data_IF_826876925167
#
_entry.id   IF_826876925167
#
_cell.length_a   1.000
_cell.length_b   1.000
_cell.length_c   1.000
_cell.angle_alpha   90.00
_cell.angle_beta   90.00
_cell.angle_gamma   90.00
#
_symmetry.space_group_name_H-M   'P 1'
#
loop_
_entity.id
_entity.type
_entity.pdbx_description
1 polymer ?
#
# COMPACT_ATOMS: atom_id res chain seq x y z
N UNK A 1 1.04 10.03 24.20
CA UNK A 1 2.13 9.66 23.33
C UNK A 1 1.89 8.58 22.33
N UNK A 2 1.01 8.42 21.23
CA UNK A 2 0.73 7.17 19.88
C UNK A 2 2.25 7.08 19.62
N UNK A 3 3.33 5.99 20.62
CA UNK A 3 4.03 4.87 19.62
C UNK A 3 4.12 4.74 18.13
N UNK A 4 4.84 5.32 17.27
CA UNK A 4 5.12 4.90 15.98
C UNK A 4 5.21 3.71 15.29
N UNK A 5 4.37 2.84 14.85
CA UNK A 5 4.23 1.63 14.48
C UNK A 5 5.20 1.41 13.69
N UNK A 6 6.26 0.78 13.84
CA UNK A 6 7.15 0.61 12.77
C UNK A 6 6.69 -0.52 12.23
N UNK A 7 7.37 -1.00 10.47
CA UNK A 7 6.79 -2.13 9.87
C UNK A 7 8.03 -3.00 9.90
N UNK A 8 7.85 -4.44 10.44
CA UNK A 8 9.09 -5.03 10.36
C UNK A 8 8.63 -5.90 9.32
N UNK A 9 9.20 -5.87 8.92
CA UNK A 9 10.13 -6.24 7.29
C UNK A 9 10.33 -7.95 7.42
N UNK A 10 10.79 -8.14 8.30
CA UNK A 10 11.07 -9.58 8.47
C UNK A 10 9.71 -10.86 8.98
N UNK A 11 8.41 -10.60 9.22
CA UNK A 11 7.28 -10.68 9.43
C UNK A 11 6.34 -10.35 8.41
N UNK A 12 6.65 -9.79 7.12
CA UNK A 12 5.84 -9.88 5.85
C UNK A 12 5.72 -11.16 5.23
N UNK A 13 4.29 -11.77 4.82
CA UNK A 13 4.41 -12.77 3.89
C UNK A 13 4.56 -12.66 3.10
N UNK A 14 4.64 -13.61 2.17
CA UNK A 14 4.59 -13.87 0.57
C UNK A 14 3.96 -14.05 0.14
N UNK A 15 2.77 -13.08 -0.13
CA UNK A 15 1.67 -12.38 -0.55
C UNK A 15 1.55 -13.50 -2.47
N UNK A 16 2.91 -13.55 -3.13
CA UNK A 16 2.92 -14.09 -4.04
C UNK A 16 2.29 -16.02 -3.93
N UNK A 17 3.59 -15.93 -3.27
CA UNK A 17 3.32 -17.67 -2.76
C UNK A 17 1.60 -18.06 -1.96
N UNK A 18 1.48 -17.50 -1.45
CA UNK A 18 0.23 -17.63 -0.64
C UNK A 18 -0.88 -17.56 -2.16
N UNK A 19 -0.77 -17.04 -2.51
CA UNK A 19 -1.65 -16.73 -3.69
C UNK A 19 -1.34 -17.72 -4.73
N UNK A 20 -0.33 -18.34 -5.26
CA UNK A 20 0.26 -19.21 -5.96
C UNK A 20 -0.35 -20.62 -4.80
N UNK A 21 -0.29 -20.77 -3.62
CA UNK A 21 -1.31 -22.30 -2.74
C UNK A 21 -2.23 -22.22 -2.83
N UNK A 22 -3.34 -21.67 -4.04
CA UNK A 22 -4.53 -21.65 -3.52
C UNK A 22 -5.42 -20.97 -2.91
N UNK A 23 -4.42 -20.07 -1.84
CA UNK A 23 -5.80 -18.80 -1.34
C UNK A 23 -5.62 -17.67 -1.89
N UNK A 24 -6.08 -16.38 -1.34
CA UNK A 24 -6.39 -15.50 -2.25
C UNK A 24 -6.52 -14.13 -1.32
N UNK A 25 -4.94 -13.71 -1.30
CA UNK A 25 -4.15 -12.40 -0.54
C UNK A 25 -5.76 -11.15 -0.57
N UNK A 26 -6.25 -10.51 0.38
CA UNK A 26 -6.70 -9.36 0.26
C UNK A 26 -6.39 -8.03 0.80
N UNK A 27 -6.59 -7.34 -0.89
CA UNK A 27 -5.88 -6.24 -0.96
C UNK A 27 -6.62 -4.94 -0.40
N UNK A 28 -6.06 -4.05 0.25
CA UNK A 28 -6.54 -2.87 0.73
C UNK A 28 -6.09 -1.60 0.84
N UNK A 29 -4.75 -1.34 -0.01
CA UNK A 29 -4.30 -0.20 -0.54
C UNK A 29 -3.38 -0.44 -1.46
N UNK A 30 -3.39 -0.03 -2.30
CA UNK A 30 -2.64 0.17 -3.92
C UNK A 30 -2.03 1.46 -4.36
N UNK A 31 -0.77 1.67 -4.85
CA UNK A 31 -0.17 2.62 -5.34
C UNK A 31 0.96 2.26 -6.88
N UNK A 32 0.81 2.80 -7.69
CA UNK A 32 1.65 2.77 -9.16
C UNK A 32 3.15 2.19 -8.02
N UNK A 33 3.41 0.62 -8.43
CA UNK A 33 5.15 0.24 -8.50
C UNK A 33 6.47 1.69 -8.83
N UNK A 34 5.98 2.18 -10.25
CA UNK A 34 7.10 3.61 -10.57
C UNK A 34 7.20 4.27 -8.60
N UNK A 35 6.62 4.66 -8.15
CA UNK A 35 6.56 5.46 -6.75
C UNK A 35 7.13 4.42 -5.74
N UNK A 36 7.74 3.24 -5.98
CA UNK A 36 7.60 2.52 -4.82
C UNK A 36 9.09 2.77 -4.37
N UNK A 37 9.47 3.29 -3.07
CA UNK A 37 10.73 3.39 -2.51
C UNK A 37 11.41 2.34 -2.18
N UNK A 38 12.51 2.21 -0.69
CA UNK A 38 13.24 1.45 -0.34
C UNK A 38 12.35 0.43 0.24
N UNK A 39 12.10 -0.70 0.12
CA UNK A 39 11.55 -1.76 0.61
C UNK A 39 10.20 -2.52 -0.73
N UNK A 40 9.80 -1.43 -1.24
CA UNK A 40 8.90 -1.41 -2.28
C UNK A 40 7.86 -0.39 -1.49
N UNK A 41 8.17 -0.32 -0.73
CA UNK A 41 6.96 1.02 0.10
C UNK A 41 6.69 2.14 -0.91
N UNK A 42 5.25 3.00 -0.26
CA UNK A 42 5.07 4.36 -1.02
C UNK A 42 5.60 5.40 -0.59
N UNK A 43 6.00 6.31 -1.16
CA UNK A 43 6.34 7.69 -0.90
C UNK A 43 5.51 8.62 0.55
N UNK A 44 4.59 7.88 0.52
CA UNK A 44 3.27 8.29 1.78
C UNK A 44 3.37 7.91 2.85
N UNK A 45 4.14 8.60 3.94
CA UNK A 45 4.11 8.42 5.24
C UNK A 45 3.41 8.29 6.09
N UNK A 46 2.45 8.53 5.54
CA UNK A 46 1.00 7.96 6.47
C UNK A 46 0.39 6.61 5.88
N UNK A 47 0.62 6.13 4.86
CA UNK A 47 0.07 5.00 3.91
C UNK A 47 1.60 3.64 4.84
N UNK A 48 2.64 4.07 5.42
CA UNK A 48 3.75 3.63 5.99
C UNK A 48 2.88 3.38 7.73
N UNK A 49 3.08 4.54 8.07
CA UNK A 49 2.57 4.25 9.29
C UNK A 49 0.84 2.99 9.03
N UNK A 50 -0.21 3.29 8.38
CA UNK A 50 -1.05 2.70 7.95
C UNK A 50 -0.65 1.15 8.12
N UNK A 51 0.17 0.86 7.77
CA UNK A 51 0.69 -0.27 7.56
C UNK A 51 1.24 -1.47 8.32
N UNK A 52 2.44 -0.54 9.36
CA UNK A 52 2.67 -0.85 10.72
C UNK A 52 1.63 -0.65 11.72
N UNK A 53 0.84 0.11 11.70
CA UNK A 53 -0.45 0.03 13.07
C UNK A 53 -1.21 -1.07 12.32
N UNK A 54 -1.66 -2.03 11.35
CA UNK A 54 -2.24 -2.84 10.99
C UNK A 54 -1.46 -4.08 11.50
N UNK A 55 -0.16 -4.51 11.12
CA UNK A 55 0.95 -5.20 11.33
C UNK A 55 1.42 -5.49 13.10
N UNK A 56 1.41 -4.05 13.43
CA UNK A 56 1.01 -4.27 15.33
C UNK A 56 -0.07 -4.68 16.04
N UNK A 57 -0.98 -5.01 15.17
CA UNK A 57 -2.21 -5.12 15.65
C UNK A 57 -2.28 -6.57 15.35
N UNK A 58 -1.32 -7.41 14.99
CA UNK A 58 -1.07 -8.98 14.95
C UNK A 58 -1.71 -9.42 13.76
N UNK A 59 -2.08 -8.57 12.35
CA UNK A 59 -2.22 -8.88 11.24
C UNK A 59 -1.20 -9.33 10.21
N UNK A 60 -0.80 -10.52 9.73
CA UNK A 60 0.25 -10.83 9.01
C UNK A 60 0.00 -9.77 7.64
N UNK A 61 0.99 -8.63 7.30
CA UNK A 61 0.81 -8.30 5.72
C UNK A 61 1.84 -8.42 4.88
N UNK A 62 1.70 -8.03 4.06
CA UNK A 62 2.52 -8.21 2.60
C UNK A 62 2.43 -6.84 2.13
N UNK A 63 3.98 -6.44 1.24
CA UNK A 63 3.79 -5.57 -0.04
C UNK A 63 3.88 -6.00 -1.28
N UNK A 64 2.72 -6.61 -1.91
CA UNK A 64 2.99 -7.12 -3.33
C UNK A 64 3.09 -6.71 -4.06
N UNK A 65 4.23 -6.54 -4.67
CA UNK A 65 4.68 -5.73 -6.18
C UNK A 65 3.97 -6.66 -7.35
N UNK A 66 3.69 -6.15 -8.17
CA UNK A 66 2.97 -6.56 -9.19
C UNK A 66 2.07 -7.45 -9.18
N UNK A 67 0.70 -7.55 -8.06
CA UNK A 67 0.36 -8.51 -7.74
C UNK A 67 -1.06 -8.78 -8.88
N UNK A 68 -2.07 -8.17 -8.15
CA UNK A 68 -3.25 -8.28 -9.21
C UNK A 68 -3.08 -7.42 -10.87
N UNK A 69 -2.38 -6.27 -10.76
CA UNK A 69 -2.27 -5.40 -11.80
C UNK A 69 -0.86 -5.69 -12.02
N UNK A 70 -0.48 -5.38 -13.34
CA UNK A 70 0.93 -5.49 -13.79
C UNK A 70 0.95 -3.57 -12.70
N UNK A 71 2.19 -3.25 -13.04
CA UNK A 71 2.90 -1.84 -12.70
C UNK A 71 1.88 -1.14 -11.33
N UNK A 72 1.61 -2.20 -10.22
CA UNK A 72 1.09 -1.77 -9.26
C UNK A 72 1.17 -2.70 -7.85
N UNK A 73 1.74 -1.98 -7.22
CA UNK A 73 2.60 -2.88 -5.94
C UNK A 73 0.83 -2.13 -4.88
N UNK A 74 0.49 -4.06 -3.76
CA UNK A 74 -0.44 -3.38 -2.54
C UNK A 74 -0.24 -3.98 -1.65
N UNK A 75 -0.85 -3.10 -1.04
CA UNK A 75 -0.64 -3.74 0.67
C UNK A 75 -1.88 -5.00 0.82
N UNK A 76 -1.34 -6.03 1.32
CA UNK A 76 -2.36 -6.85 1.37
C UNK A 76 -2.41 -7.56 3.05
N UNK A 77 -3.51 -8.22 3.09
CA UNK A 77 -3.56 -9.74 4.40
C UNK A 77 -3.89 -10.75 3.86
N UNK A 78 -3.68 -11.67 4.33
CA UNK A 78 -4.34 -13.01 4.48
C UNK A 78 -5.89 -13.20 4.16
N UNK A 79 -6.10 -14.21 3.39
CA UNK A 79 -8.11 -13.73 3.41
C UNK A 79 -8.94 -13.88 4.62
N UNK A 80 -7.94 -14.81 5.23
CA UNK A 80 -8.70 -15.15 6.63
C UNK A 80 -8.41 -13.63 7.82
N UNK A 81 -7.84 -13.26 7.51
CA UNK A 81 -7.60 -11.70 8.38
C UNK A 81 -8.85 -10.72 7.64
N UNK A 82 -9.27 -10.96 6.83
CA UNK A 82 -10.38 -9.69 6.26
C UNK A 82 -11.15 -9.17 7.36
N UNK A 83 -11.93 -9.63 7.64
CA UNK A 83 -12.85 -9.22 9.22
C UNK A 83 -12.26 -7.97 9.96
N UNK A 84 -11.11 -8.39 10.28
CA UNK A 84 -10.04 -8.46 11.58
C UNK A 84 -9.17 -7.23 10.94
N UNK A 85 -9.46 -7.01 9.99
CA UNK A 85 -8.75 -6.18 9.14
C UNK A 85 -9.55 -5.09 9.48
N UNK A 86 -10.93 -5.24 8.60
CA UNK A 86 -11.86 -3.88 8.67
C UNK A 86 -12.14 -3.33 10.09
N UNK A 87 -12.40 -4.29 11.16
CA UNK A 87 -12.54 -4.11 12.29
C UNK A 87 -11.41 -3.27 12.98
N UNK A 88 -10.07 -3.67 12.58
CA UNK A 88 -8.95 -2.37 12.95
C UNK A 88 -9.23 -1.27 11.94
N UNK A 89 -9.46 -0.96 10.43
CA UNK A 89 -9.35 -0.15 9.88
C UNK A 89 -10.64 0.99 10.34
N UNK A 90 -11.42 0.37 10.81
CA UNK A 90 -13.30 1.28 11.89
C UNK A 90 -12.75 1.52 12.69
N UNK A 91 -11.80 0.64 13.65
CA UNK A 91 -11.26 1.58 14.89
C UNK A 91 -10.43 2.54 14.54
N UNK A 92 -9.40 2.64 13.79
CA UNK A 92 -8.18 3.44 14.15
C UNK A 92 -8.56 4.73 13.05
N UNK A 93 -10.31 4.58 12.26
CA UNK A 93 -10.65 5.89 11.73
C UNK A 93 -11.67 6.50 12.69
N UNK A 94 -12.63 5.55 13.72
CA UNK A 94 -13.43 5.97 15.10
C UNK A 94 -12.44 6.62 15.94
N UNK A 95 -11.24 6.34 15.78
CA UNK A 95 -10.41 7.19 17.22
C UNK A 95 -9.73 8.52 16.33
N UNK A 96 -9.86 9.01 15.04
CA UNK A 96 -9.65 10.20 14.63
C UNK A 96 -7.88 9.71 14.05
N UNK A 97 -7.41 8.47 14.12
CA UNK A 97 -5.79 8.33 13.80
C UNK A 97 -5.89 8.37 12.04
N UNK A 98 -7.26 7.94 11.83
CA UNK A 98 -7.20 7.75 9.93
C UNK A 98 -7.83 8.59 9.88
N UNK A 99 -8.15 9.19 8.26
CA UNK A 99 -9.65 9.88 7.87
C UNK A 99 -10.23 8.85 7.44
N UNK A 100 -11.83 8.62 7.11
CA UNK A 100 -12.64 7.69 6.48
C UNK A 100 -12.20 7.31 5.35
N UNK A 101 -11.79 8.07 4.73
CA UNK A 101 -11.73 8.42 2.82
C UNK A 101 -10.06 7.77 3.02
N UNK A 102 -9.40 8.01 3.99
CA UNK A 102 -7.29 7.86 3.80
C UNK A 102 -7.09 7.00 3.25
N UNK A 103 -7.68 5.64 2.64
CA UNK A 103 -7.02 4.61 2.01
C UNK A 103 -7.59 4.73 0.46
N UNK A 104 -8.52 5.52 0.28
CA UNK A 104 -9.18 5.80 -1.00
C UNK A 104 -8.13 6.93 -1.58
N UNK A 105 -8.07 8.05 -0.91
CA UNK A 105 -7.82 9.46 -1.41
C UNK A 105 -6.24 8.94 -1.54
N UNK A 106 -5.35 8.32 -0.39
CA UNK A 106 -4.07 8.40 -0.75
C UNK A 106 -3.59 7.22 -1.59
N UNK A 107 -4.15 6.35 -2.42
CA UNK A 107 -4.17 6.08 -3.24
C UNK A 107 -4.42 6.64 -4.37
N UNK A 108 -5.36 7.63 -4.80
CA UNK A 108 -5.78 8.14 -5.60
C UNK A 108 -4.66 9.37 -5.68
N UNK A 109 -4.45 9.61 -4.72
CA UNK A 109 -3.24 10.91 -5.00
C UNK A 109 -2.14 10.15 -5.66
N UNK A 110 -1.46 9.31 -5.25
CA UNK A 110 -0.21 8.36 -5.63
C UNK A 110 -0.63 8.24 -7.39
N UNK A 111 -1.45 7.36 -7.62
CA UNK A 111 -2.04 7.43 -8.78
C UNK A 111 -2.13 8.60 -9.16
N UNK A 112 -2.82 9.40 -9.03
CA UNK A 112 -2.39 11.12 -9.94
C UNK A 112 -1.28 11.45 -10.18
N UNK A 113 -0.54 11.44 -8.94
CA UNK A 113 0.93 11.81 -8.70
C UNK A 113 1.62 10.98 -9.73
N UNK A 114 2.08 10.07 -10.02
CA UNK A 114 2.59 8.68 -11.40
C UNK A 114 2.27 9.22 -12.63
N UNK A 115 1.05 9.77 -13.08
CA UNK A 115 0.49 9.80 -14.02
C UNK A 115 0.85 11.82 -14.31
N UNK A 116 1.18 12.51 -13.72
CA UNK A 116 1.46 13.59 -13.71
C UNK A 116 3.41 13.56 -14.53
N UNK A 117 4.00 12.52 -13.04
CA UNK A 117 5.43 12.51 -13.63
C UNK A 117 6.01 12.12 -14.70
N UNK A 118 4.60 10.89 -15.68
CA UNK A 118 5.16 10.67 -16.63
C UNK A 118 4.64 11.29 -17.35
N UNK A 119 3.92 11.98 -17.38
CA UNK A 119 3.23 13.32 -18.82
C UNK A 119 4.04 14.64 -18.70
N UNK A 120 5.12 14.61 -17.45
CA UNK A 120 6.11 15.90 -17.44
C UNK A 120 7.44 15.27 -18.57
N UNK A 121 7.73 13.73 -18.40
CA UNK A 121 8.64 13.32 -18.80
C UNK A 121 8.56 13.10 -20.41
N UNK A 122 7.23 12.77 -20.52
CA UNK A 122 6.99 12.10 -22.35
C UNK A 122 7.18 14.29 -22.63
N UNK A 123 6.96 15.41 -22.07
CA UNK A 123 6.72 16.18 -22.53
C UNK A 123 8.40 17.09 -22.66
N UNK A 124 9.34 16.80 -22.06
CA UNK A 124 11.10 17.14 -21.82
C UNK A 124 11.25 16.29 -22.98
N UNK A 125 11.26 14.78 -23.48
CA UNK A 125 11.64 14.15 -24.19
C UNK A 125 11.23 14.72 -25.56
N UNK A 126 9.68 15.09 -26.15
CA UNK A 126 9.51 15.62 -26.89
C UNK A 126 9.85 17.15 -27.70
N UNK A 127 10.24 17.72 -26.30
CA UNK A 127 11.88 19.31 -26.90
C UNK A 127 12.82 18.96 -27.12
N UNK A 128 13.14 17.82 -27.14
CA UNK A 128 14.55 17.74 -27.42
C UNK A 128 15.32 16.81 -28.48
N UNK A 129 13.75 16.46 -29.23
CA UNK A 129 14.07 15.89 -30.81
C UNK A 129 14.48 17.35 -31.75
N UNK A 130 15.50 17.10 -32.78
CA UNK A 130 15.92 18.41 -33.68
C UNK A 130 14.83 17.75 -34.99
#
# INVERSE_FOLDING_TARGET
MTSRSTIDFAQLFDAAAYMKSGHCPWTFFAYPTSLAVEHGLPPDESACQLLGEVQSRGIAVAIWVNGIAPDTTYFACRGEDRERLHAILDELTSTGQFAPDFLRTSSEGLFALAQSAASDQVARVSKQSP
#
